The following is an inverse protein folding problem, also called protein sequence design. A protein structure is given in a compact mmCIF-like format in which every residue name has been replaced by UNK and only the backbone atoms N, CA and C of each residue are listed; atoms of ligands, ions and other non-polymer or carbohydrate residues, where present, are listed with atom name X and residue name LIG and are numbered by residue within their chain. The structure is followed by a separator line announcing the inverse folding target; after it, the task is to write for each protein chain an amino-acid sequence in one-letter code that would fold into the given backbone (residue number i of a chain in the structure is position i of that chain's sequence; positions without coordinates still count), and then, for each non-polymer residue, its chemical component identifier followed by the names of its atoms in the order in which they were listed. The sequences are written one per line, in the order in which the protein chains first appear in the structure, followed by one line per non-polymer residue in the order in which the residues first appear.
data_IF_982589496161
#
_entry.id   IF_982589496161
#
_cell.length_a   1.000
_cell.length_b   1.000
_cell.length_c   1.000
_cell.angle_alpha   90.00
_cell.angle_beta   90.00
_cell.angle_gamma   90.00
#
_symmetry.space_group_name_H-M   'P 1'
#
loop_
_entity.id
_entity.type
_entity.pdbx_description
1 polymer ?
#
# COMPACT_ATOMS: atom_id res chain seq x y z
N UNK A 1 4.88 -10.75 14.62
CA UNK A 1 4.79 -11.29 13.48
C UNK A 1 4.57 -10.10 12.41
N UNK A 2 5.58 -9.46 11.94
CA UNK A 2 5.19 -7.67 11.06
C UNK A 2 6.29 -7.22 10.82
N UNK A 3 7.60 -8.50 10.88
CA UNK A 3 8.54 -7.79 10.63
C UNK A 3 8.60 -8.15 9.12
N UNK A 4 9.53 -7.72 8.24
CA UNK A 4 10.43 -7.67 6.91
C UNK A 4 10.53 -9.42 6.98
N UNK A 5 10.45 -10.21 6.33
CA UNK A 5 11.14 -11.34 6.00
C UNK A 5 12.02 -11.31 5.09
N UNK A 6 13.58 -12.15 5.45
CA UNK A 6 14.78 -12.21 4.37
C UNK A 6 14.10 -12.65 3.24
N UNK A 7 14.29 -11.41 1.85
CA UNK A 7 14.09 -12.31 0.92
C UNK A 7 15.46 -12.08 -0.24
N UNK A 8 16.18 -13.18 -0.66
CA UNK A 8 17.39 -13.21 -0.73
C UNK A 8 17.50 -12.74 -2.12
N UNK A 9 16.81 -13.14 -3.04
CA UNK A 9 16.37 -12.66 -4.49
C UNK A 9 16.39 -10.98 -4.62
N UNK A 10 15.47 -10.55 -3.95
CA UNK A 10 15.90 -8.97 -3.35
C UNK A 10 17.37 -8.55 -3.04
N UNK A 11 18.23 -9.23 -2.03
CA UNK A 11 19.55 -8.90 -1.85
C UNK A 11 20.34 -9.23 -3.37
N UNK A 12 20.17 -10.42 -4.16
CA UNK A 12 20.87 -10.54 -5.06
C UNK A 12 20.82 -9.30 -6.25
N UNK A 13 19.49 -8.91 -6.40
CA UNK A 13 19.22 -7.95 -7.45
C UNK A 13 19.92 -6.50 -6.96
N UNK A 14 20.17 -6.02 -5.81
CA UNK A 14 20.70 -5.06 -5.43
C UNK A 14 21.98 -4.82 -5.41
N UNK A 15 22.84 -5.98 -5.31
CA UNK A 15 24.40 -6.34 -5.62
C UNK A 15 24.60 -6.17 -7.17
N UNK A 16 23.63 -5.99 -7.90
CA UNK A 16 24.33 -6.11 -9.33
C UNK A 16 24.10 -3.89 -9.61
N UNK A 17 23.72 -3.47 -8.66
CA UNK A 17 24.16 -1.93 -8.70
C UNK A 17 22.64 -1.51 -8.98
N UNK A 18 22.32 -0.85 -7.93
CA UNK A 18 20.95 -0.25 -8.25
C UNK A 18 20.98 1.21 -7.99
N UNK A 19 20.81 1.83 -9.53
CA UNK A 19 21.22 3.29 -9.29
C UNK A 19 20.32 3.87 -8.11
N UNK A 20 20.72 5.21 -7.51
CA UNK A 20 20.09 6.17 -6.76
C UNK A 20 19.01 6.28 -7.08
N UNK A 21 17.45 5.68 -6.50
CA UNK A 21 16.07 5.51 -6.44
C UNK A 21 14.92 6.21 -5.58
N UNK A 22 14.24 6.78 -5.72
CA UNK A 22 13.30 7.10 -4.99
C UNK A 22 12.12 6.87 -5.00
N UNK A 23 11.59 6.03 -4.36
CA UNK A 23 9.89 5.35 -4.21
C UNK A 23 9.06 6.20 -3.65
N UNK A 24 7.66 6.07 -3.95
CA UNK A 24 6.38 7.08 -3.01
C UNK A 24 5.38 6.33 -3.04
N UNK A 25 4.99 5.39 -1.90
CA UNK A 25 3.93 4.80 -1.58
C UNK A 25 2.85 5.77 -1.32
N UNK A 26 2.08 6.17 -2.46
CA UNK A 26 0.51 6.82 -1.64
C UNK A 26 -0.45 6.07 -1.74
N UNK A 27 -1.15 6.07 -0.81
CA UNK A 27 -2.72 5.04 -0.53
C UNK A 27 -3.97 6.04 -1.29
N UNK A 28 -4.05 5.48 -2.53
CA UNK A 28 -5.51 6.26 -3.08
C UNK A 28 -6.87 6.35 -2.52
N UNK A 29 -7.33 5.38 -1.34
CA UNK A 29 -8.04 5.66 -1.16
C UNK A 29 -8.11 6.70 0.33
N UNK A 30 -6.75 7.18 0.99
CA UNK A 30 -6.40 8.31 1.84
C UNK A 30 -6.38 9.39 1.10
N UNK A 31 -5.70 9.57 -0.31
CA UNK A 31 -5.94 10.39 -1.11
C UNK A 31 -7.32 11.58 -1.17
N UNK A 32 -8.21 10.03 -1.92
CA UNK A 32 -9.81 10.47 -2.28
C UNK A 32 -10.43 10.97 -0.76
N UNK A 33 -9.88 10.13 0.55
CA UNK A 33 -10.83 10.70 1.72
C UNK A 33 -10.61 12.45 1.71
N UNK A 34 -8.37 12.68 2.01
CA UNK A 34 -8.45 13.91 2.11
C UNK A 34 -9.13 14.83 1.28
N UNK A 35 -9.53 15.01 -0.06
CA UNK A 35 -10.00 15.70 -1.11
C UNK A 35 -11.67 15.93 -0.74
N UNK A 36 -12.10 14.64 -0.19
CA UNK A 36 -13.34 14.77 -0.23
C UNK A 36 -13.76 15.11 1.05
N UNK A 37 -12.86 14.65 1.75
CA UNK A 37 -12.72 15.06 3.93
C UNK A 37 -14.44 13.97 4.58
N UNK A 38 -14.41 12.72 2.98
CA UNK A 38 -14.98 11.67 3.63
C UNK A 38 -14.72 10.53 4.34
N UNK A 39 -15.61 9.39 5.05
CA UNK A 39 -14.51 8.31 5.19
C UNK A 39 -14.29 7.47 4.21
N UNK A 40 -13.55 5.94 4.25
CA UNK A 40 -12.74 5.18 3.07
C UNK A 40 -13.96 4.26 3.18
N UNK A 41 -14.95 4.34 3.78
CA UNK A 41 -16.30 3.63 3.26
C UNK A 41 -17.45 4.50 2.26
N UNK A 42 -17.32 5.44 2.13
CA UNK A 42 -17.70 6.81 1.50
C UNK A 42 -17.09 6.65 -0.17
N UNK A 43 -15.60 6.40 -0.02
CA UNK A 43 -15.17 6.60 -1.16
C UNK A 43 -14.67 5.23 -2.29
N UNK A 44 -15.26 4.22 -1.47
CA UNK A 44 -15.02 2.64 -2.13
C UNK A 44 -16.24 2.44 -2.64
N UNK A 45 -16.66 2.21 -4.05
CA UNK A 45 -18.22 2.28 -4.52
C UNK A 45 -18.30 0.49 -4.35
N UNK A 46 -17.58 -0.49 -3.40
CA UNK A 46 -18.41 -1.36 -2.69
C UNK A 46 -17.27 -1.81 -1.67
N UNK A 47 -17.81 -1.35 -0.29
CA UNK A 47 -16.90 -1.88 0.88
C UNK A 47 -17.17 -2.91 1.37
N UNK A 48 -16.25 -3.71 2.02
CA UNK A 48 -16.38 -4.92 2.60
C UNK A 48 -17.40 -4.89 3.60
N UNK A 49 -18.16 -5.00 3.74
CA UNK A 49 -19.51 -5.30 4.73
C UNK A 49 -19.35 -6.72 5.24
N UNK A 50 -19.68 -6.92 6.67
CA UNK A 50 -19.94 -7.63 7.39
C UNK A 50 -21.25 -8.50 6.45
N UNK A 51 -21.50 -9.73 6.16
CA UNK A 51 -22.08 -10.50 5.92
C UNK A 51 -23.30 -10.77 7.00
N UNK A 52 -24.33 -10.36 7.07
CA UNK A 52 -25.56 -10.84 7.63
C UNK A 52 -25.99 -12.44 8.01
N UNK A 53 -25.07 -12.81 9.01
CA UNK A 53 -25.22 -14.43 9.49
C UNK A 53 -25.25 -14.20 11.17
#
# INVERSE_FOLDING_TARGET
PEAMQLDEDFLEALEFGCPPMGGLGLGVDRLVMLFTNAGIRETILFPLLKPEH
#
